data_IF_645883770346
#
_entry.id   IF_645883770346
#
_cell.length_a   1.000
_cell.length_b   1.000
_cell.length_c   1.000
_cell.angle_alpha   90.00
_cell.angle_beta   90.00
_cell.angle_gamma   90.00
#
_symmetry.space_group_name_H-M   'P 1'
#
loop_
_entity.id
_entity.type
_entity.pdbx_description
1 polymer ?
#
# COMPACT_ATOMS: atom_id res chain seq x y z
N UNK A 1 82.17 16.40 5.41
CA UNK A 1 82.75 14.93 4.67
C UNK A 1 81.21 14.97 3.61
N UNK A 2 80.10 15.06 3.60
CA UNK A 2 79.21 15.03 2.98
C UNK A 2 78.77 15.98 1.68
N UNK A 3 79.35 17.31 1.55
CA UNK A 3 78.97 18.20 0.05
C UNK A 3 79.25 17.51 -0.80
N UNK A 4 80.66 16.84 -1.07
CA UNK A 4 81.13 16.62 -2.68
C UNK A 4 80.01 15.39 -3.15
N UNK A 5 79.41 14.75 -2.16
CA UNK A 5 78.52 13.93 -2.79
C UNK A 5 76.85 13.38 -3.24
N UNK A 6 76.32 14.66 -2.11
CA UNK A 6 75.14 15.52 -2.46
C UNK A 6 74.63 16.28 -3.67
N UNK A 7 75.88 16.70 -4.30
CA UNK A 7 75.38 17.45 -5.27
C UNK A 7 74.89 16.44 -6.35
N UNK A 8 73.70 17.25 -6.32
CA UNK A 8 72.15 16.70 -7.58
C UNK A 8 71.36 15.65 -6.69
N UNK A 9 71.43 15.40 -5.32
CA UNK A 9 70.20 14.63 -4.85
C UNK A 9 69.40 15.39 -4.03
N UNK A 10 67.73 15.12 -4.24
CA UNK A 10 67.15 15.25 -3.05
C UNK A 10 66.83 14.85 -2.07
N UNK A 11 67.69 15.25 -0.87
CA UNK A 11 67.76 14.57 0.56
C UNK A 11 66.58 15.08 1.24
N UNK A 12 65.97 14.19 1.54
CA UNK A 12 64.60 14.14 3.09
C UNK A 12 65.15 13.45 4.20
N UNK A 13 65.23 14.67 5.47
CA UNK A 13 65.97 14.08 6.67
C UNK A 13 64.71 14.12 7.67
N UNK A 14 64.35 12.64 8.51
CA UNK A 14 62.90 12.63 9.23
C UNK A 14 63.72 12.14 10.34
N UNK A 15 62.91 12.55 11.44
CA UNK A 15 63.62 11.41 13.09
C UNK A 15 62.46 10.58 12.92
N UNK A 16 63.16 9.08 13.18
CA UNK A 16 62.27 7.72 13.48
C UNK A 16 62.98 7.41 14.67
N UNK A 17 63.41 8.62 15.61
CA UNK A 17 63.20 8.34 17.17
C UNK A 17 62.23 7.64 17.67
N UNK A 18 61.92 7.14 18.64
CA UNK A 18 61.34 6.81 19.82
C UNK A 18 61.26 7.42 20.67
N UNK A 19 60.57 8.50 21.36
CA UNK A 19 60.42 9.06 22.53
C UNK A 19 59.72 10.23 22.03
N UNK A 20 58.47 10.82 23.38
CA UNK A 20 57.65 11.74 23.33
C UNK A 20 57.47 12.74 22.94
N UNK A 21 59.08 13.67 22.15
CA UNK A 21 59.02 14.68 21.98
C UNK A 21 59.82 14.99 20.45
N UNK A 22 60.77 13.42 19.75
CA UNK A 22 61.49 13.08 18.90
C UNK A 22 60.91 12.08 17.86
N UNK A 23 59.73 11.69 18.75
CA UNK A 23 59.08 11.19 16.98
C UNK A 23 58.91 12.08 15.76
N UNK A 24 58.68 11.38 14.42
CA UNK A 24 58.46 12.21 13.52
C UNK A 24 57.24 10.70 12.75
N UNK A 25 56.46 10.55 13.81
CA UNK A 25 55.08 9.87 13.65
C UNK A 25 54.14 10.46 14.04
N UNK A 26 53.34 10.08 13.03
CA UNK A 26 51.37 10.56 13.13
C UNK A 26 51.33 9.83 12.23
N UNK A 27 49.66 10.22 12.34
CA UNK A 27 48.20 9.54 11.60
C UNK A 27 48.57 9.87 10.02
N UNK A 28 48.12 9.14 9.09
CA UNK A 28 47.79 8.98 7.77
C UNK A 28 45.89 8.61 7.44
N UNK A 29 45.83 8.65 6.54
CA UNK A 29 44.52 7.63 6.08
C UNK A 29 44.71 6.46 5.73
N UNK A 30 45.80 5.63 5.92
CA UNK A 30 46.03 4.89 5.36
C UNK A 30 46.89 4.07 6.95
N UNK A 31 47.54 4.62 7.61
CA UNK A 31 48.19 4.10 8.87
C UNK A 31 47.84 5.05 10.06
N UNK A 32 47.46 4.53 10.94
CA UNK A 32 48.02 5.52 12.28
C UNK A 32 49.57 5.48 12.96
N UNK A 33 50.40 4.86 12.44
CA UNK A 33 51.58 5.28 12.95
C UNK A 33 52.09 5.35 11.00
N UNK A 34 52.22 6.65 10.43
CA UNK A 34 53.02 6.79 9.50
C UNK A 34 54.10 7.71 9.81
N UNK A 35 55.39 7.60 9.55
CA UNK A 35 56.43 8.61 9.23
C UNK A 35 56.11 9.54 8.28
N UNK A 36 56.00 10.81 8.83
CA UNK A 36 55.33 11.85 8.36
C UNK A 36 56.27 12.64 7.61
N UNK A 37 57.72 12.41 7.32
CA UNK A 37 58.80 12.49 6.72
C UNK A 37 58.49 11.93 5.33
N UNK A 38 57.43 10.83 5.21
CA UNK A 38 57.69 9.53 3.74
C UNK A 38 55.92 10.93 3.07
N UNK A 39 55.66 11.95 3.56
CA UNK A 39 54.39 12.69 3.04
C UNK A 39 55.41 13.99 2.29
N UNK A 40 56.90 14.26 2.65
CA UNK A 40 57.54 15.20 2.00
C UNK A 40 58.25 14.40 0.79
N UNK A 41 58.59 12.89 0.86
CA UNK A 41 59.08 12.53 -0.23
C UNK A 41 58.04 12.12 -1.41
N UNK A 42 56.57 11.55 -0.98
CA UNK A 42 55.12 11.79 -1.81
C UNK A 42 55.31 12.99 -2.39
N UNK A 43 55.38 14.32 -1.59
CA UNK A 43 55.37 15.78 -2.41
C UNK A 43 56.40 16.02 -3.65
N UNK A 44 57.93 15.66 -2.78
CA UNK A 44 58.93 15.85 -3.55
C UNK A 44 58.73 14.76 -4.92
N UNK A 45 58.11 13.62 -4.90
CA UNK A 45 57.86 12.36 -5.85
C UNK A 45 56.86 13.30 -7.42
N UNK A 46 56.21 14.08 -6.57
CA UNK A 46 55.12 14.21 -7.51
C UNK A 46 55.56 15.89 -8.32
N UNK A 47 56.57 16.65 -7.62
CA UNK A 47 57.15 17.46 -8.06
C UNK A 47 58.00 17.24 -8.98
N UNK A 48 59.20 16.04 -9.02
CA UNK A 48 59.83 15.95 -9.94
C UNK A 48 59.23 15.02 -10.76
N UNK A 49 58.22 14.22 -11.01
CA UNK A 49 57.93 13.86 -11.90
C UNK A 49 56.79 14.52 -12.77
N UNK A 50 56.23 15.93 -12.23
CA UNK A 50 55.18 16.96 -12.55
C UNK A 50 53.94 15.78 -12.88
N UNK A 51 53.33 15.17 -11.55
CA UNK A 51 52.71 14.49 -11.73
C UNK A 51 51.28 14.61 -10.98
N UNK A 52 50.80 15.58 -10.71
CA UNK A 52 49.82 16.54 -10.11
C UNK A 52 48.31 15.71 -10.13
N UNK A 53 47.76 15.15 -8.75
CA UNK A 53 46.11 15.00 -8.79
C UNK A 53 45.55 16.29 -9.49
N UNK A 54 44.57 15.70 -9.83
CA UNK A 54 43.53 17.10 -10.58
C UNK A 54 42.31 16.97 -10.12
N UNK A 55 41.67 17.94 -9.18
CA UNK A 55 40.35 17.62 -8.66
C UNK A 55 39.48 18.21 -9.80
N UNK A 56 38.52 17.91 -9.38
CA UNK A 56 37.35 17.97 -10.59
C UNK A 56 36.57 19.16 -10.19
N UNK A 57 36.38 20.16 -11.14
CA UNK A 57 35.94 21.52 -11.37
C UNK A 57 33.92 21.05 -10.56
N UNK A 58 34.06 22.25 -9.66
CA UNK A 58 32.20 22.11 -9.66
C UNK A 58 31.26 21.77 -10.41
N UNK A 59 31.46 22.59 -11.58
CA UNK A 59 30.42 22.39 -12.53
C UNK A 59 30.35 20.35 -12.81
N UNK A 60 31.76 19.82 -13.42
CA UNK A 60 32.21 18.39 -13.26
C UNK A 60 30.94 17.42 -12.32
N UNK A 61 31.36 17.72 -10.79
CA UNK A 61 30.67 17.07 -10.08
C UNK A 61 29.54 17.35 -10.02
N UNK A 62 28.63 18.40 -9.82
CA UNK A 62 27.65 18.39 -10.12
C UNK A 62 26.54 18.21 -11.06
N UNK A 63 27.32 17.68 -12.90
CA UNK A 63 26.97 16.66 -13.43
C UNK A 63 26.81 15.75 -13.15
N UNK A 64 27.70 15.04 -12.44
CA UNK A 64 27.68 13.56 -12.15
C UNK A 64 26.63 13.26 -10.76
N UNK A 65 26.52 14.35 -10.02
CA UNK A 65 25.59 14.30 -9.43
C UNK A 65 23.65 14.25 -10.02
N UNK A 66 23.99 15.34 -10.95
CA UNK A 66 22.66 15.55 -11.64
C UNK A 66 22.61 14.00 -12.90
N UNK A 67 23.54 13.35 -13.45
CA UNK A 67 23.50 12.10 -14.19
C UNK A 67 22.98 10.93 -13.40
N UNK A 68 23.84 11.17 -12.30
CA UNK A 68 23.31 9.40 -11.11
C UNK A 68 22.30 9.46 -10.55
N UNK A 69 21.69 11.03 -10.41
CA UNK A 69 20.47 11.01 -9.54
C UNK A 69 18.81 10.82 -10.46
N UNK A 70 19.34 11.59 -11.90
CA UNK A 70 18.60 11.14 -12.82
C UNK A 70 18.49 9.85 -13.29
N UNK A 71 19.55 9.31 -13.44
CA UNK A 71 19.78 7.67 -13.88
C UNK A 71 18.73 7.21 -12.79
N UNK A 72 18.96 7.15 -11.90
CA UNK A 72 18.83 6.42 -10.55
C UNK A 72 16.87 6.81 -10.37
N UNK A 73 16.51 8.08 -10.24
CA UNK A 73 14.97 8.36 -10.77
C UNK A 73 14.59 7.36 -12.33
N UNK A 74 14.99 7.58 -13.27
CA UNK A 74 14.54 7.00 -14.03
C UNK A 74 14.19 5.30 -14.41
N UNK A 75 15.60 4.98 -13.99
CA UNK A 75 15.17 3.45 -13.60
C UNK A 75 14.34 3.30 -12.66
N UNK A 76 14.33 3.67 -11.71
CA UNK A 76 13.17 3.56 -10.61
C UNK A 76 11.52 3.81 -10.73
N UNK A 77 11.42 4.52 -11.82
CA UNK A 77 10.09 4.82 -12.36
C UNK A 77 9.56 3.96 -13.59
N UNK A 78 10.58 3.50 -14.30
CA UNK A 78 10.20 2.55 -15.37
C UNK A 78 10.22 1.19 -14.81
N UNK A 79 10.69 0.30 -14.21
CA UNK A 79 11.47 -0.55 -14.04
C UNK A 79 10.30 -1.30 -12.53
N UNK A 80 10.50 -2.26 -12.61
CA UNK A 80 10.20 -3.46 -11.52
C UNK A 80 11.40 -2.34 -9.94
N UNK A 81 11.32 -2.27 -8.99
CA UNK A 81 11.81 -1.56 -7.63
C UNK A 81 13.17 -2.25 -7.42
N UNK A 82 13.41 -4.16 -7.72
CA UNK A 82 14.01 -4.98 -7.75
C UNK A 82 15.33 -4.93 -8.84
N UNK A 83 14.51 -4.51 -10.02
CA UNK A 83 15.49 -4.83 -11.15
C UNK A 83 15.83 -3.32 -11.31
N UNK A 84 15.50 -2.64 -10.75
CA UNK A 84 16.29 -0.93 -10.63
C UNK A 84 17.53 -1.25 -9.97
N UNK A 85 17.13 -1.56 -8.69
CA UNK A 85 18.17 -2.11 -7.42
C UNK A 85 19.16 -2.59 -7.97
N UNK A 86 19.05 -3.97 -8.54
CA UNK A 86 20.47 -4.78 -9.21
C UNK A 86 21.08 -4.17 -10.43
N UNK A 87 20.69 -2.89 -11.37
CA UNK A 87 20.85 -2.07 -12.01
C UNK A 87 22.10 -0.90 -11.52
N UNK A 88 20.95 -0.42 -10.18
CA UNK A 88 21.95 0.57 -9.78
C UNK A 88 23.18 0.35 -8.92
N UNK A 89 23.17 -0.81 -8.44
CA UNK A 89 24.48 -1.63 -7.85
C UNK A 89 25.47 -2.26 -9.34
N UNK A 90 25.06 -2.55 -10.45
CA UNK A 90 25.66 -2.63 -11.24
C UNK A 90 26.42 -1.34 -11.74
N UNK A 91 25.43 -0.71 -12.08
CA UNK A 91 26.23 1.03 -12.31
C UNK A 91 26.85 1.69 -11.06
N UNK A 92 26.79 1.12 -9.66
CA UNK A 92 27.69 1.53 -8.65
C UNK A 92 29.04 0.91 -9.32
N UNK A 93 29.46 0.04 -9.36
CA UNK A 93 30.44 -0.92 -9.31
C UNK A 93 31.28 -0.38 -10.74
N UNK A 94 30.34 -0.65 -11.50
CA UNK A 94 31.12 0.20 -13.22
C UNK A 94 31.98 1.61 -13.11
N UNK A 95 31.29 2.20 -11.94
CA UNK A 95 31.18 4.00 -11.82
C UNK A 95 32.61 3.66 -11.25
N UNK A 96 32.82 2.89 -9.90
CA UNK A 96 33.66 2.77 -9.51
C UNK A 96 35.38 2.33 -9.99
N UNK A 97 35.00 1.28 -10.57
CA UNK A 97 36.14 1.07 -11.25
C UNK A 97 36.77 2.04 -12.90
N UNK A 98 35.97 2.76 -13.13
CA UNK A 98 36.12 3.72 -14.04
C UNK A 98 36.58 4.77 -13.66
N UNK A 99 36.23 4.89 -12.34
CA UNK A 99 37.30 6.52 -10.84
C UNK A 99 38.68 5.74 -11.19
N UNK A 100 38.51 4.29 -10.70
CA UNK A 100 40.05 4.28 -10.30
C UNK A 100 40.80 3.82 -11.46
N UNK A 101 40.30 3.24 -12.75
CA UNK A 101 40.76 3.41 -13.89
C UNK A 101 41.34 5.10 -14.53
N UNK A 102 40.32 6.02 -14.81
CA UNK A 102 40.95 7.03 -14.68
C UNK A 102 41.74 7.85 -13.92
N UNK A 103 41.53 7.58 -12.80
CA UNK A 103 42.74 7.72 -11.70
C UNK A 103 43.90 7.89 -12.13
N UNK A 104 44.24 6.13 -12.67
CA UNK A 104 45.60 5.52 -12.39
C UNK A 104 45.76 5.96 -14.06
N UNK A 105 45.46 6.16 -14.86
CA UNK A 105 45.58 6.57 -16.36
C UNK A 105 45.95 8.27 -16.45
N UNK A 106 45.09 9.03 -15.64
CA UNK A 106 45.33 10.85 -15.70
C UNK A 106 45.39 11.11 -14.57
N UNK A 107 45.45 10.30 -13.42
CA UNK A 107 45.58 11.16 -12.13
C UNK A 107 44.03 12.06 -11.62
N UNK A 108 43.19 12.11 -12.40
CA UNK A 108 41.89 12.49 -12.52
C UNK A 108 41.43 12.02 -10.94
N UNK A 109 40.90 12.65 -10.30
CA UNK A 109 39.89 12.62 -9.25
C UNK A 109 38.20 12.49 -9.35
N UNK A 110 37.79 11.39 -9.64
CA UNK A 110 36.81 11.18 -9.74
C UNK A 110 35.42 11.41 -8.70
N UNK A 111 34.58 12.42 -8.26
CA UNK A 111 33.97 11.93 -7.06
C UNK A 111 33.07 11.09 -6.76
N UNK A 112 33.59 9.96 -5.92
CA UNK A 112 32.68 8.65 -5.76
C UNK A 112 31.56 8.89 -4.54
N UNK A 113 31.68 9.73 -3.27
CA UNK A 113 31.00 10.08 -2.65
C UNK A 113 29.66 10.34 -2.23
N UNK A 114 29.50 11.99 -3.24
CA UNK A 114 28.90 12.29 -3.81
C UNK A 114 27.51 11.97 -4.80
N UNK A 115 27.87 11.47 -6.02
CA UNK A 115 27.30 11.39 -7.10
C UNK A 115 26.42 9.74 -6.39
N UNK A 116 27.22 8.89 -5.75
CA UNK A 116 26.40 7.39 -5.56
C UNK A 116 25.86 7.32 -3.99
N UNK A 117 26.78 7.86 -3.39
CA UNK A 117 25.94 8.14 -2.13
C UNK A 117 24.61 9.05 -1.97
N UNK A 118 24.98 9.82 -2.30
CA UNK A 118 24.36 11.46 -2.30
C UNK A 118 23.24 11.67 -3.21
N UNK A 119 23.37 11.26 -4.61
CA UNK A 119 22.24 11.28 -5.77
C UNK A 119 21.70 10.03 -5.71
N UNK A 120 22.65 9.05 -5.91
CA UNK A 120 22.26 7.77 -6.64
C UNK A 120 21.43 7.04 -5.44
N UNK A 121 21.84 6.85 -4.26
CA UNK A 121 21.31 6.15 -3.36
C UNK A 121 20.35 6.17 -2.84
N UNK A 122 20.22 8.03 -2.27
CA UNK A 122 19.01 8.53 -2.12
C UNK A 122 17.71 8.64 -3.04
N UNK A 123 17.93 9.47 -3.81
CA UNK A 123 17.16 9.42 -4.58
C UNK A 123 16.25 7.83 -4.83
N UNK A 124 16.54 6.81 -5.16
CA UNK A 124 16.84 5.62 -5.16
C UNK A 124 15.53 5.14 -3.91
N UNK A 125 15.81 5.37 -2.51
CA UNK A 125 15.54 5.21 -1.11
C UNK A 125 14.28 6.21 -0.94
N UNK A 126 14.33 6.95 -1.22
CA UNK A 126 13.21 8.27 -1.63
C UNK A 126 12.30 7.50 -2.56
N UNK A 127 12.62 7.59 -3.42
CA UNK A 127 11.17 7.12 -4.41
C UNK A 127 10.50 5.63 -4.27
N UNK A 128 11.32 4.87 -3.82
CA UNK A 128 10.76 3.59 -3.56
C UNK A 128 10.08 3.96 -2.11
N UNK A 129 10.43 4.44 -1.28
CA UNK A 129 9.30 5.29 -0.23
C UNK A 129 8.40 5.54 -0.36
N UNK A 130 8.40 6.42 -1.65
CA UNK A 130 6.88 7.45 -1.38
C UNK A 130 6.33 6.53 -2.89
N UNK A 131 6.95 5.41 -3.67
CA UNK A 131 5.95 4.55 -4.61
C UNK A 131 5.49 3.89 -3.78
N UNK A 132 5.84 3.20 -2.44
CA UNK A 132 5.52 1.79 -1.48
C UNK A 132 4.46 2.73 -0.69
N UNK A 133 4.30 3.55 -0.19
CA UNK A 133 3.56 4.53 0.49
C UNK A 133 2.05 4.45 -0.28
N UNK A 134 2.46 5.67 -1.37
CA UNK A 134 1.58 6.31 -1.95
C UNK A 134 0.78 5.10 -2.77
N UNK A 135 1.36 4.11 -3.06
CA UNK A 135 0.55 2.87 -3.85
C UNK A 135 0.04 1.79 -3.18
N UNK A 136 0.05 1.99 -1.65
CA UNK A 136 -0.76 1.45 -0.64
C UNK A 136 -1.91 1.95 0.00
N UNK A 137 -1.94 3.17 0.07
CA UNK A 137 -2.72 4.29 0.67
C UNK A 137 -4.22 4.05 -0.62
N UNK A 138 -3.97 3.87 -1.98
CA UNK A 138 -4.90 3.65 -2.66
C UNK A 138 -5.83 2.47 -2.55
N UNK A 139 -4.58 1.49 -2.81
CA UNK A 139 -5.06 -0.09 -2.65
C UNK A 139 -6.39 -0.04 -0.88
N UNK A 140 -5.44 0.56 0.40
CA UNK A 140 -6.77 0.36 0.99
C UNK A 140 -7.96 1.13 1.32
N UNK A 141 -8.06 2.43 0.73
CA UNK A 141 -9.00 3.15 0.57
C UNK A 141 -10.22 2.58 -0.45
N UNK A 142 -9.80 1.69 -1.18
CA UNK A 142 -10.80 0.77 -2.39
C UNK A 142 -11.38 -0.28 -1.51
N UNK A 143 -10.66 -0.69 -0.53
CA UNK A 143 -10.78 -2.06 0.07
C UNK A 143 -12.08 -1.79 1.35
N UNK A 144 -12.21 -1.02 2.04
CA UNK A 144 -12.60 0.30 2.93
C UNK A 144 -13.98 0.04 2.30
N UNK A 145 -14.37 0.55 1.25
CA UNK A 145 -15.49 0.77 0.69
C UNK A 145 -16.57 -0.41 0.03
N UNK A 146 -15.59 -1.25 -0.65
CA UNK A 146 -16.15 -2.30 -1.20
C UNK A 146 -16.52 -3.62 -0.75
N UNK A 147 -15.93 -3.83 0.49
CA UNK A 147 -16.10 -5.21 1.83
C UNK A 147 -17.54 -4.58 2.52
N UNK A 148 -18.00 -3.68 2.38
CA UNK A 148 -19.54 -3.18 3.31
C UNK A 148 -20.47 -3.87 1.87
N UNK A 149 -20.43 -3.83 0.74
CA UNK A 149 -21.03 -4.02 -0.04
C UNK A 149 -21.55 -5.85 -0.75
N UNK A 150 -20.14 -6.63 -0.38
CA UNK A 150 -19.35 -7.69 -1.08
C UNK A 150 -19.02 -8.37 -0.32
N UNK A 151 -19.49 -10.03 0.09
CA UNK A 151 -18.21 -10.80 0.95
C UNK A 151 -16.67 -10.79 0.41
N UNK A 152 -15.65 -11.47 1.12
CA UNK A 152 -14.50 -10.72 0.88
C UNK A 152 -13.71 -11.38 0.09
N UNK A 153 -14.04 -12.79 -0.18
CA UNK A 153 -13.72 -13.65 -1.39
C UNK A 153 -14.32 -12.48 -2.67
N UNK A 154 -15.28 -12.07 -2.65
CA UNK A 154 -15.74 -10.82 -4.04
C UNK A 154 -14.49 -10.03 -4.04
N UNK A 155 -14.65 -9.42 -2.86
CA UNK A 155 -13.28 -8.24 -2.59
C UNK A 155 -11.84 -8.67 -3.45
N UNK A 156 -11.50 -9.45 -2.65
CA UNK A 156 -10.59 -10.19 -3.24
C UNK A 156 -9.85 -10.37 -4.61
N UNK A 157 -10.98 -11.19 -5.28
CA UNK A 157 -11.38 -11.45 -7.31
C UNK A 157 -11.52 -10.35 -7.76
N UNK A 158 -11.69 -8.85 -6.94
CA UNK A 158 -12.04 -7.47 -7.68
C UNK A 158 -10.50 -7.28 -7.63
N UNK A 159 -9.72 -7.38 -6.84
CA UNK A 159 -8.79 -7.12 -6.31
C UNK A 159 -7.42 -7.70 -7.19
N UNK A 160 -7.68 -8.99 -7.60
CA UNK A 160 -6.57 -9.54 -8.44
C UNK A 160 -6.75 -9.38 -9.73
N UNK A 161 -7.76 -8.78 -10.40
CA UNK A 161 -7.97 -8.44 -11.73
C UNK A 161 -7.27 -7.16 -12.25
N UNK A 162 -6.42 -7.24 -12.48
CA UNK A 162 -5.25 -6.11 -12.81
C UNK A 162 -6.41 -5.27 -14.06
N UNK A 163 -7.19 -5.72 -14.70
CA UNK A 163 -8.42 -4.95 -15.79
C UNK A 163 -9.56 -5.55 -14.84
N UNK A 164 -10.52 -4.54 -14.03
CA UNK A 164 -11.96 -5.10 -14.27
C UNK A 164 -12.29 -4.39 -15.92
N UNK A 165 -12.35 -5.97 -16.82
CA UNK A 165 -13.21 -6.42 -17.65
C UNK A 165 -14.49 -5.47 -17.69
N UNK A 166 -14.95 -4.31 -18.27
CA UNK A 166 -16.49 -3.88 -18.64
C UNK A 166 -17.06 -4.30 -19.13
N UNK A 167 -16.93 -5.66 -19.79
CA UNK A 167 -17.40 -6.10 -20.17
C UNK A 167 -18.41 -7.36 -19.65
N UNK A 168 -19.33 -7.10 -19.81
CA UNK A 168 -20.70 -8.56 -19.24
C UNK A 168 -20.08 -9.90 -19.80
N UNK A 169 -20.80 -10.51 -18.58
CA UNK A 169 -20.33 -12.54 -19.17
C UNK A 169 -22.02 -13.11 -19.40
N UNK A 170 -21.92 -13.40 -20.57
CA UNK A 170 -23.31 -14.55 -20.03
C UNK A 170 -22.61 -16.19 -19.63
N UNK A 171 -23.08 -16.11 -18.23
CA UNK A 171 -22.97 -16.97 -17.65
C UNK A 171 -24.37 -17.32 -16.59
N UNK A 172 -24.43 -18.88 -16.20
CA UNK A 172 -25.70 -19.58 -15.86
C UNK A 172 -25.49 -19.20 -14.35
N UNK A 173 -26.52 -18.39 -14.03
CA UNK A 173 -26.63 -18.34 -12.08
C UNK A 173 -27.58 -18.74 -11.33
N UNK A 174 -27.36 -18.97 -10.32
CA UNK A 174 -28.40 -19.54 -9.66
C UNK A 174 -29.11 -18.29 -8.97
N UNK A 175 -30.62 -18.05 -9.19
CA UNK A 175 -30.89 -16.65 -8.25
C UNK A 175 -32.09 -17.25 -7.58
N UNK A 176 -32.36 -16.79 -5.89
CA UNK A 176 -33.16 -16.78 -4.80
C UNK A 176 -33.59 -15.09 -4.58
N UNK A 177 -35.13 -15.39 -4.57
CA UNK A 177 -36.21 -14.34 -4.40
C UNK A 177 -36.86 -14.81 -2.57
N UNK A 178 -36.30 -14.14 -1.99
CA UNK A 178 -37.19 -14.52 -1.02
C UNK A 178 -38.19 -13.21 -0.58
N UNK A 179 -39.40 -13.29 0.24
CA UNK A 179 -40.37 -11.91 0.33
C UNK A 179 -40.97 -12.23 1.83
N UNK A 180 -41.49 -11.42 1.98
CA UNK A 180 -42.35 -11.84 3.57
C UNK A 180 -43.60 -11.76 3.13
N UNK A 181 -43.89 -13.06 3.73
CA UNK A 181 -45.57 -13.36 3.89
C UNK A 181 -46.55 -12.60 4.07
N UNK A 182 -47.34 -12.34 3.58
CA UNK A 182 -48.21 -11.42 3.84
C UNK A 182 -48.02 -10.00 4.17
N UNK A 183 -46.87 -9.64 3.45
CA UNK A 183 -46.58 -8.58 3.87
C UNK A 183 -47.44 -7.12 3.20
N UNK A 184 -47.46 -7.19 2.12
CA UNK A 184 -48.16 -6.34 1.55
C UNK A 184 -49.52 -6.22 1.62
N UNK A 185 -50.69 -7.40 1.98
CA UNK A 185 -51.94 -7.31 2.73
C UNK A 185 -51.98 -6.87 4.01
N UNK A 186 -50.51 -6.70 4.83
CA UNK A 186 -50.46 -5.83 6.22
C UNK A 186 -50.19 -4.70 5.81
N UNK A 187 -49.64 -4.32 5.09
CA UNK A 187 -49.00 -2.44 4.37
C UNK A 187 -50.49 -1.97 3.61
N UNK A 188 -51.30 -2.56 2.84
CA UNK A 188 -52.28 -2.17 2.40
C UNK A 188 -53.31 -2.36 3.62
N UNK A 189 -53.79 -2.80 4.59
CA UNK A 189 -54.91 -2.64 5.83
C UNK A 189 -54.02 -1.49 6.51
N UNK A 190 -52.73 -1.48 7.05
CA UNK A 190 -52.78 -0.63 7.66
C UNK A 190 -52.42 0.86 7.37
N UNK A 191 -52.40 0.90 6.19
CA UNK A 191 -52.54 2.46 5.78
C UNK A 191 -53.83 2.03 5.15
N UNK A 192 -55.12 1.78 5.30
CA UNK A 192 -56.30 2.27 5.36
C UNK A 192 -56.63 2.73 6.69
N UNK A 193 -56.15 1.62 7.48
CA UNK A 193 -57.11 1.81 9.10
C UNK A 193 -56.66 2.98 9.36
N UNK A 194 -54.87 3.27 8.62
CA UNK A 194 -54.07 4.81 9.45
C UNK A 194 -54.98 6.03 8.69
N UNK A 195 -55.96 6.07 7.40
CA UNK A 195 -56.23 6.70 6.58
C UNK A 195 -57.23 7.08 7.34
N UNK A 196 -58.25 5.87 7.96
CA UNK A 196 -59.66 6.40 8.99
C UNK A 196 -59.73 6.82 10.11
N UNK A 197 -58.28 6.39 10.71
CA UNK A 197 -57.77 7.21 12.40
C UNK A 197 -57.31 9.13 11.73
N UNK A 198 -56.87 8.87 10.78
CA UNK A 198 -56.97 10.08 10.26
C UNK A 198 -58.34 11.30 10.03
N UNK A 199 -59.11 10.69 9.69
CA UNK A 199 -60.34 10.88 9.20
C UNK A 199 -61.24 11.65 10.77
N UNK A 200 -61.11 10.40 11.02
CA UNK A 200 -61.68 10.33 12.41
C UNK A 200 -61.15 11.40 13.74
N UNK A 201 -59.89 11.86 13.70
CA UNK A 201 -58.93 12.59 14.90
C UNK A 201 -59.15 13.87 13.69
N UNK A 202 -59.33 14.12 12.69
CA UNK A 202 -59.20 15.24 12.31
C UNK A 202 -58.13 15.85 12.01
N UNK A 203 -57.22 15.09 12.20
CA UNK A 203 -55.17 15.47 12.18
C UNK A 203 -54.88 15.74 10.19
N UNK A 204 -54.38 16.94 10.15
CA UNK A 204 -53.94 16.99 9.29
C UNK A 204 -52.83 17.82 9.05
N UNK A 205 -51.53 18.03 7.97
CA UNK A 205 -50.94 19.01 7.90
C UNK A 205 -49.88 17.66 8.60
N UNK A 206 -48.47 18.92 8.98
CA UNK A 206 -47.70 18.03 9.80
C UNK A 206 -48.01 16.89 10.69
N UNK A 207 -49.06 17.20 11.70
CA UNK A 207 -49.29 16.11 12.65
C UNK A 207 -49.56 14.47 11.94
N UNK A 208 -50.28 14.96 11.00
CA UNK A 208 -50.84 13.45 10.23
C UNK A 208 -50.05 12.69 9.33
N UNK A 209 -48.53 13.57 9.03
CA UNK A 209 -47.59 12.76 8.60
C UNK A 209 -46.72 12.51 9.31
N UNK A 210 -46.64 12.73 11.13
CA UNK A 210 -45.65 12.07 12.04
C UNK A 210 -46.33 11.06 12.43
N UNK A 211 -47.97 11.15 12.32
CA UNK A 211 -48.52 9.99 12.81
C UNK A 211 -47.84 8.55 11.63
N UNK A 212 -48.35 9.17 10.63
CA UNK A 212 -48.09 8.15 9.99
C UNK A 212 -46.76 7.11 9.98
N UNK A 213 -45.79 8.42 9.95
CA UNK A 213 -44.38 7.81 10.40
C UNK A 213 -44.04 7.06 11.16
N UNK A 214 -44.84 7.35 12.28
CA UNK A 214 -44.61 6.30 13.52
C UNK A 214 -45.02 5.13 13.33
N UNK A 215 -46.06 5.35 12.72
CA UNK A 215 -46.83 3.58 12.62
C UNK A 215 -45.76 2.22 11.36
N UNK A 216 -45.72 3.42 10.29
CA UNK A 216 -44.66 2.83 9.09
C UNK A 216 -43.70 2.45 9.73
N UNK A 217 -42.63 2.71 10.73
CA UNK A 217 -41.09 2.56 11.51
C UNK A 217 -41.34 1.06 12.14
N UNK A 218 -42.20 1.18 12.79
CA UNK A 218 -42.45 0.06 13.50
C UNK A 218 -42.29 -1.30 12.29
N UNK A 219 -43.77 -1.17 11.38
CA UNK A 219 -43.83 -2.51 10.15
C UNK A 219 -42.32 -2.54 9.43
N UNK A 220 -41.82 -1.20 9.44
CA UNK A 220 -40.69 -1.54 8.49
C UNK A 220 -39.59 -1.67 9.28
N UNK A 221 -39.29 -1.80 10.51
CA UNK A 221 -38.11 -2.11 11.35
C UNK A 221 -38.26 -3.56 11.66
N UNK A 222 -39.50 -4.30 11.29
CA UNK A 222 -39.41 -5.91 11.54
C UNK A 222 -39.04 -6.39 10.04
N UNK A 223 -39.58 -6.03 9.08
CA UNK A 223 -39.56 -6.43 7.83
C UNK A 223 -37.85 -5.94 7.79
N UNK A 224 -37.03 -5.08 7.98
CA UNK A 224 -35.84 -4.98 7.62
C UNK A 224 -34.40 -5.76 8.85
N UNK A 225 -34.87 -6.47 9.77
CA UNK A 225 -34.69 -7.08 10.70
C UNK A 225 -34.52 -8.30 10.10
N UNK A 226 -36.18 -9.11 9.57
CA UNK A 226 -36.34 -10.14 8.86
C UNK A 226 -35.15 -10.31 7.66
N UNK A 227 -35.29 -9.13 6.70
CA UNK A 227 -34.32 -8.76 5.76
C UNK A 227 -33.10 -8.89 5.78
N UNK A 228 -32.39 -8.75 7.20
CA UNK A 228 -30.69 -8.36 7.36
C UNK A 228 -30.55 -10.04 7.70
N UNK A 229 -31.31 -10.49 8.77
CA UNK A 229 -30.86 -12.43 8.78
C UNK A 229 -31.02 -13.06 7.59
N UNK A 230 -31.60 -12.60 6.30
CA UNK A 230 -31.34 -13.50 5.10
C UNK A 230 -30.42 -13.48 4.33
N UNK A 231 -29.90 -11.45 4.43
CA UNK A 231 -28.97 -10.90 3.60
C UNK A 231 -27.51 -11.63 4.40
N UNK A 232 -27.75 -11.68 6.11
CA UNK A 232 -26.58 -13.26 6.18
C UNK A 232 -26.40 -14.09 6.42
N UNK A 233 -27.56 -14.67 6.25
CA UNK A 233 -27.09 -16.15 5.76
C UNK A 233 -27.02 -16.14 4.01
N UNK A 234 -27.24 -15.38 3.36
CA UNK A 234 -26.99 -15.28 1.86
C UNK A 234 -25.43 -15.04 1.61
N UNK A 235 -24.71 -14.25 2.98
CA UNK A 235 -23.12 -13.74 2.92
C UNK A 235 -22.91 -14.72 3.21
N UNK A 236 -23.18 -15.64 4.39
CA UNK A 236 -22.51 -16.70 4.58
C UNK A 236 -22.21 -18.11 3.69
N UNK A 237 -23.35 -18.10 2.90
CA UNK A 237 -22.86 -19.03 1.89
C UNK A 237 -22.66 -18.78 0.77
N UNK A 238 -21.35 -17.37 0.80
CA UNK A 238 -20.98 -17.20 -0.54
C UNK A 238 -22.07 -16.80 -1.69
N UNK A 239 -23.04 -16.00 -1.25
CA UNK A 239 -23.71 -15.30 -1.97
C UNK A 239 -24.01 -13.99 -2.21
N UNK A 240 -23.85 -13.29 -3.35
CA UNK A 240 -24.27 -11.96 -3.67
C UNK A 240 -25.50 -11.51 -3.31
N UNK A 241 -25.80 -10.50 -2.62
CA UNK A 241 -26.76 -9.62 -2.84
C UNK A 241 -26.64 -8.72 -3.81
N UNK A 242 -28.04 -8.46 -4.99
CA UNK A 242 -28.26 -7.89 -5.25
C UNK A 242 -28.72 -6.14 -5.05
N UNK A 243 -29.92 -6.44 -4.63
CA UNK A 243 -30.88 -5.54 -4.47
C UNK A 243 -31.97 -5.89 -3.11
N UNK A 244 -32.67 -5.16 -2.14
CA UNK A 244 -34.01 -5.47 -1.55
C UNK A 244 -34.93 -4.22 -2.86
N UNK A 245 -36.31 -4.92 -2.46
CA UNK A 245 -37.36 -4.68 -3.59
C UNK A 245 -38.44 -4.59 -2.49
N UNK A 246 -38.46 -3.15 -1.79
CA UNK A 246 -39.63 -3.51 -0.95
C UNK A 246 -39.40 -4.50 0.47
N UNK A 247 -40.39 -5.42 0.53
CA UNK A 247 -40.16 -6.96 1.39
C UNK A 247 -39.35 -7.90 0.57
N UNK A 248 -39.23 -7.45 -0.61
CA UNK A 248 -38.35 -8.93 -1.38
C UNK A 248 -36.89 -8.42 -0.87
N UNK A 249 -35.97 -9.59 -1.06
CA UNK A 249 -34.87 -9.61 -0.82
C UNK A 249 -34.23 -10.48 -2.20
N UNK A 250 -33.21 -9.85 -3.25
CA UNK A 250 -32.93 -10.59 -4.51
C UNK A 250 -31.33 -11.25 -3.94
N UNK A 251 -30.42 -12.23 -4.28
CA UNK A 251 -29.77 -12.70 -4.28
C UNK A 251 -29.05 -13.15 -5.44
N UNK A 252 -28.30 -13.86 -5.41
CA UNK A 252 -27.59 -14.68 -5.94
C UNK A 252 -25.92 -15.59 -6.11
N UNK A 253 -25.93 -16.78 -7.02
CA UNK A 253 -24.70 -17.33 -6.67
C UNK A 253 -24.02 -17.83 -8.23
N UNK A 254 -22.70 -17.72 -8.17
CA UNK A 254 -21.92 -17.97 -9.71
C UNK A 254 -21.24 -16.69 -9.55
N UNK A 255 -22.18 -15.32 -9.12
CA UNK A 255 -20.90 -14.57 -9.55
C UNK A 255 -20.74 -13.88 -8.75
N UNK A 256 -19.79 -12.98 -8.41
CA UNK A 256 -18.58 -12.48 -9.66
C UNK A 256 -17.62 -13.67 -9.35
N UNK A 257 -17.77 -14.31 -8.14
CA UNK A 257 -16.81 -15.31 -7.87
C UNK A 257 -17.64 -17.09 -8.57
N UNK A 258 -16.93 -17.93 -9.48
CA UNK A 258 -17.33 -18.72 -10.14
C UNK A 258 -17.49 -20.24 -8.88
N UNK A 259 -19.03 -20.43 -9.29
CA UNK A 259 -19.01 -22.00 -7.86
C UNK A 259 -19.89 -22.71 -8.89
N UNK A 260 -19.09 -24.08 -8.76
CA UNK A 260 -19.86 -25.06 -9.74
C UNK A 260 -20.89 -25.18 -8.84
N UNK A 261 -21.22 -25.29 -7.17
CA UNK A 261 -22.01 -25.70 -6.12
C UNK A 261 -23.15 -24.64 -6.11
N UNK A 262 -23.19 -23.44 -6.86
CA UNK A 262 -24.09 -22.76 -6.37
C UNK A 262 -25.22 -22.16 -6.30
N UNK A 263 -25.98 -23.86 -7.27
CA UNK A 263 -27.22 -24.13 -6.41
C UNK A 263 -27.71 -24.92 -5.27
N UNK A 264 -26.29 -25.79 -4.85
CA UNK A 264 -26.33 -26.19 -3.46
C UNK A 264 -25.78 -25.31 -2.47
N UNK A 265 -24.90 -24.35 -2.47
CA UNK A 265 -25.13 -22.74 -1.97
C UNK A 265 -26.41 -22.53 -1.82
N UNK A 266 -27.34 -21.97 -2.81
CA UNK A 266 -28.53 -21.36 -2.33
C UNK A 266 -29.12 -21.75 -1.90
N UNK A 267 -29.65 -23.20 -2.01
CA UNK A 267 -30.62 -23.87 -1.38
C UNK A 267 -30.40 -23.93 0.26
N UNK A 268 -28.85 -24.30 0.38
CA UNK A 268 -28.58 -23.93 1.73
C UNK A 268 -29.12 -22.67 2.60
N UNK A 269 -28.52 -22.14 1.60
CA UNK A 269 -28.83 -20.38 2.38
C UNK A 269 -30.55 -20.19 2.67
N UNK A 270 -31.23 -20.58 1.73
CA UNK A 270 -32.66 -20.50 2.17
C UNK A 270 -33.27 -21.42 3.04
N UNK A 271 -32.42 -22.81 3.21
CA UNK A 271 -32.95 -23.45 4.48
C UNK A 271 -32.55 -22.83 5.61
N UNK A 272 -30.99 -22.22 5.90
CA UNK A 272 -30.81 -21.71 7.04
C UNK A 272 -31.39 -20.10 7.41
N UNK A 273 -31.72 -19.33 6.16
CA UNK A 273 -32.78 -18.20 6.60
C UNK A 273 -34.15 -18.60 7.05
N UNK A 274 -34.51 -19.77 6.90
CA UNK A 274 -35.94 -20.66 7.38
C UNK A 274 -35.47 -20.93 8.69
N UNK A 275 -34.56 -21.21 9.26
CA UNK A 275 -34.52 -21.67 10.54
C UNK A 275 -33.61 -20.34 11.67
N UNK A 276 -33.25 -19.41 10.88
CA UNK A 276 -32.76 -18.41 11.69
C UNK A 276 -34.47 -17.34 12.12
N UNK A 277 -34.96 -17.74 10.90
CA UNK A 277 -36.60 -16.97 10.99
C UNK A 277 -37.16 -17.43 11.87
N UNK A 278 -37.28 -18.60 12.12
CA UNK A 278 -38.26 -19.66 13.12
C UNK A 278 -37.84 -19.43 14.44
N UNK A 279 -36.47 -19.12 14.67
CA UNK A 279 -35.63 -18.76 16.42
C UNK A 279 -35.91 -17.62 16.40
N UNK A 280 -35.77 -16.66 15.41
CA UNK A 280 -36.63 -15.08 15.98
C UNK A 280 -37.53 -15.45 16.45
N UNK A 281 -38.32 -16.07 15.44
CA UNK A 281 -40.12 -16.33 15.83
C UNK A 281 -40.39 -16.70 17.31
N UNK A 282 -39.54 -17.86 17.37
CA UNK A 282 -39.55 -18.48 19.08
C UNK A 282 -38.94 -17.29 20.03
N UNK A 283 -37.85 -16.66 19.81
CA UNK A 283 -37.89 -16.08 20.84
C UNK A 283 -38.44 -14.67 20.97
N UNK A 284 -39.17 -14.17 20.02
CA UNK A 284 -40.24 -13.32 19.97
C UNK A 284 -41.47 -13.40 21.15
N UNK A 285 -42.09 -14.78 20.36
CA UNK A 285 -43.03 -15.29 21.28
C UNK A 285 -42.89 -15.46 23.06
N UNK A 286 -41.27 -15.81 23.09
CA UNK A 286 -41.05 -15.52 24.72
C UNK A 286 -41.30 -14.62 25.28
N UNK A 287 -40.60 -13.24 24.17
CA UNK A 287 -40.90 -12.17 24.89
C UNK A 287 -42.30 -11.46 24.79
N UNK A 288 -43.32 -12.14 24.36
CA UNK A 288 -44.32 -11.62 23.97
C UNK A 288 -45.62 -12.62 24.85
N UNK A 289 -45.17 -13.66 25.55
CA UNK A 289 -46.07 -14.68 26.49
C UNK A 289 -46.42 -13.22 27.53
N UNK A 290 -47.72 -12.97 27.65
CA UNK A 290 -47.84 -12.15 28.96
C UNK A 290 -47.31 -12.90 29.99
N UNK A 291 -46.55 -11.63 31.34
CA UNK A 291 -46.47 -12.27 32.55
C UNK A 291 -47.72 -12.38 33.11
N UNK A 292 -47.99 -13.76 33.33
CA UNK A 292 -49.20 -14.07 33.74
C UNK A 292 -49.42 -12.99 35.17
N UNK A 293 -50.87 -12.54 34.92
CA UNK A 293 -51.18 -11.69 36.37
C UNK A 293 -51.08 -12.70 37.75
N UNK A 294 -50.00 -11.79 38.79
CA UNK A 294 -50.03 -12.19 39.59
C UNK A 294 -50.70 -11.19 40.75
#
# INVERSE_FOLDING_TARGET
MLEPVLQDYLVVIGSLGSGSNISDVGATPLSRETYLVSLHWNVANSLLTGRFIRPPSTGEEALCILAMGALSAVLTWRLRPVVALVILVLTMVAYIWAGVWVFVQWRYWLPLVSPLGGAMLMTHLCMVTYRTVFEQRERRHLRSRFVKLVSPEVVDELLAQERVAVGGSMRPLTVMFADVRGFTRMTEQEQIEAQQMLAQEGLQGPAAESFLEERAQATLANVSELLAIIADEVKRYSGTLDKYIGDCVMAFWGAPVRSEAQAVLAVRAAVESQRAIAALNARRQELNEPRTEE
#
